data_IF_401419701232
#
_entry.id   IF_401419701232
#
_cell.length_a   1.000
_cell.length_b   1.000
_cell.length_c   1.000
_cell.angle_alpha   90.00
_cell.angle_beta   90.00
_cell.angle_gamma   90.00
#
_symmetry.space_group_name_H-M   'P 1'
#
loop_
_entity.id
_entity.type
_entity.pdbx_description
1 polymer ?
#
# COMPACT_ATOMS: atom_id res chain seq x y z
N UNK A 1 9.19 1.61 16.45
CA UNK A 1 7.82 0.90 15.58
C UNK A 1 8.42 1.90 14.22
N UNK A 2 9.24 1.13 13.03
CA UNK A 2 9.33 2.18 12.03
C UNK A 2 8.11 2.75 11.37
N UNK A 3 8.63 4.02 10.74
CA UNK A 3 7.41 5.12 11.01
C UNK A 3 7.52 4.84 8.48
N UNK A 4 6.65 5.21 7.77
CA UNK A 4 6.95 5.02 6.75
C UNK A 4 6.18 6.25 6.16
N UNK A 5 6.83 7.10 5.40
CA UNK A 5 6.14 7.87 4.73
C UNK A 5 6.15 7.42 2.97
N UNK A 6 4.65 7.56 2.53
CA UNK A 6 4.87 7.17 0.78
C UNK A 6 4.28 8.24 0.36
N UNK A 7 5.13 8.91 -1.02
CA UNK A 7 4.58 9.96 -1.87
C UNK A 7 4.22 9.46 -3.09
N UNK A 8 2.95 9.85 -3.70
CA UNK A 8 2.41 9.99 -5.04
C UNK A 8 1.81 8.25 -4.99
N UNK A 9 0.94 7.72 -3.73
CA UNK A 9 0.56 6.65 -4.02
C UNK A 9 -0.67 6.21 -4.67
N UNK A 10 -0.94 5.30 -5.27
CA UNK A 10 -2.47 5.22 -6.19
C UNK A 10 -3.41 4.13 -5.27
N UNK A 11 -4.71 4.74 -4.63
CA UNK A 11 -5.24 3.53 -4.00
C UNK A 11 -5.97 2.81 -5.05
N UNK A 12 -5.02 1.35 -5.20
CA UNK A 12 -5.21 0.55 -5.91
C UNK A 12 -6.14 -0.40 -6.29
N UNK A 13 -7.03 -0.76 -4.73
CA UNK A 13 -7.84 -1.31 -4.10
C UNK A 13 -8.72 -1.04 -3.24
N UNK A 14 -9.63 -1.17 -3.19
CA UNK A 14 -10.67 -0.71 -1.68
C UNK A 14 -10.86 -2.14 -0.99
N UNK A 15 -11.20 -2.15 0.09
CA UNK A 15 -11.62 -3.28 1.23
C UNK A 15 -12.27 -2.54 2.31
N UNK A 16 -13.14 -3.56 3.37
CA UNK A 16 -13.78 -2.92 3.95
C UNK A 16 -12.78 -2.28 5.40
N UNK A 17 -12.01 -2.40 5.29
CA UNK A 17 -10.84 -1.93 6.53
C UNK A 17 -9.72 -1.19 5.93
N UNK A 18 -9.67 -0.37 4.79
CA UNK A 18 -8.70 0.67 4.52
C UNK A 18 -8.51 0.43 2.52
N UNK A 19 -7.06 0.08 2.48
CA UNK A 19 -7.38 0.18 0.93
C UNK A 19 -5.85 -0.29 0.57
N UNK A 20 -5.92 -0.87 -0.51
CA UNK A 20 -4.23 -1.27 -0.94
C UNK A 20 -3.24 -0.18 -2.23
N UNK A 21 -2.34 0.57 -1.08
CA UNK A 21 -1.56 1.62 -2.06
C UNK A 21 -0.98 0.99 -3.20
N UNK A 22 -0.40 1.22 -3.96
CA UNK A 22 0.57 1.41 -5.07
C UNK A 22 1.60 2.60 -5.52
N UNK A 23 2.81 2.18 -4.88
CA UNK A 23 3.75 3.12 -5.05
C UNK A 23 4.99 2.70 -5.73
N UNK A 24 5.04 3.44 -6.79
CA UNK A 24 6.57 3.11 -7.31
C UNK A 24 8.39 3.67 -6.69
N UNK A 25 8.73 2.47 -6.34
CA UNK A 25 10.09 2.61 -5.82
C UNK A 25 11.06 2.17 -6.63
N UNK A 26 12.56 2.60 -6.57
CA UNK A 26 14.20 2.66 -6.98
C UNK A 26 14.49 1.40 -6.18
N UNK A 27 14.66 0.75 -7.23
CA UNK A 27 15.74 -0.32 -5.93
C UNK A 27 16.47 -1.55 -7.37
N UNK A 28 17.90 -0.78 -6.44
CA UNK A 28 19.02 -1.13 -7.47
C UNK A 28 18.62 -0.25 -8.86
N UNK A 29 18.64 0.40 -9.10
CA UNK A 29 18.56 1.21 -10.05
C UNK A 29 17.14 1.06 -11.33
N UNK A 30 16.59 0.08 -10.68
CA UNK A 30 14.90 -0.05 -11.38
C UNK A 30 14.08 0.09 -10.78
N UNK A 31 13.11 0.82 -11.68
CA UNK A 31 11.76 1.57 -10.91
C UNK A 31 11.09 -0.06 -10.74
N UNK A 32 10.20 -0.42 -9.39
CA UNK A 32 9.37 -1.45 -9.05
C UNK A 32 8.17 -0.68 -8.80
N UNK A 33 6.89 -1.59 -8.61
CA UNK A 33 5.87 -1.15 -8.01
C UNK A 33 5.57 -2.11 -7.06
N UNK A 34 5.60 -0.77 -5.15
CA UNK A 34 5.05 -1.81 -4.57
C UNK A 34 4.17 -1.23 -3.86
N UNK A 35 3.29 -2.56 -3.19
CA UNK A 35 1.99 -2.70 -2.31
C UNK A 35 2.00 -2.56 -1.31
N UNK A 36 1.36 -1.64 -0.70
CA UNK A 36 1.42 -1.69 1.19
C UNK A 36 -0.53 -1.03 1.03
N UNK A 37 -0.50 -2.25 2.31
CA UNK A 37 -2.15 -2.88 2.91
C UNK A 37 -2.38 -1.14 3.90
N UNK A 38 -2.75 -0.27 3.90
CA UNK A 38 -3.18 0.65 4.28
C UNK A 38 -4.66 0.52 5.25
N UNK A 39 -4.47 0.42 6.43
CA UNK A 39 -5.42 0.19 7.81
C UNK A 39 -6.04 1.81 8.16
N UNK A 40 -7.38 2.21 7.46
CA UNK A 40 -8.05 3.43 8.01
C UNK A 40 -9.35 3.12 7.48
N UNK A 41 -10.09 4.10 8.83
CA UNK A 41 -11.70 4.33 8.23
C UNK A 41 -11.77 5.27 7.32
N UNK A 42 -11.05 6.00 6.96
CA UNK A 42 -11.32 7.24 5.78
C UNK A 42 -11.87 6.38 4.67
N UNK A 43 -12.90 6.75 3.34
CA UNK A 43 -12.85 6.81 2.27
C UNK A 43 -12.00 7.45 1.19
N UNK A 44 -11.77 6.49 0.67
CA UNK A 44 -11.32 6.78 -0.89
C UNK A 44 -11.83 5.99 -2.02
N UNK A 45 -11.54 6.42 -3.35
CA UNK A 45 -11.48 6.19 -4.67
C UNK A 45 -10.45 5.27 -5.54
N UNK A 46 -10.51 3.94 -5.62
CA UNK A 46 -9.41 3.96 -6.56
C UNK A 46 -9.27 4.94 -7.59
N UNK A 47 -7.80 4.82 -7.86
CA UNK A 47 -7.20 5.70 -8.46
C UNK A 47 -6.71 7.15 -7.93
N UNK A 48 -7.21 7.39 -6.74
CA UNK A 48 -6.90 8.39 -6.04
C UNK A 48 -5.19 8.61 -5.72
N UNK A 49 -4.93 9.53 -5.76
CA UNK A 49 -3.21 9.63 -5.55
C UNK A 49 -3.29 10.52 -4.13
N UNK A 50 -2.72 9.80 -3.38
CA UNK A 50 -2.08 10.23 -1.64
C UNK A 50 -0.68 9.89 -1.07
N UNK A 51 -0.94 10.91 -0.62
CA UNK A 51 0.42 10.91 0.15
C UNK A 51 0.37 10.32 1.50
N UNK A 52 1.06 9.15 2.37
CA UNK A 52 0.81 8.32 3.75
C UNK A 52 1.71 8.60 4.34
N UNK A 53 1.55 8.40 5.37
CA UNK A 53 2.69 8.14 6.81
C UNK A 53 1.90 7.72 7.42
N UNK A 54 2.14 6.46 8.30
CA UNK A 54 2.17 5.38 9.35
C UNK A 54 3.43 4.80 9.87
N UNK A 55 2.78 3.83 10.45
CA UNK A 55 3.46 2.99 11.19
C UNK A 55 3.58 1.79 10.22
N UNK A 56 4.43 1.57 9.84
CA UNK A 56 5.43 0.47 9.27
C UNK A 56 4.93 -0.91 10.18
N UNK A 57 4.59 -1.86 9.34
CA UNK A 57 4.79 -3.14 10.13
C UNK A 57 4.58 -4.43 9.24
N UNK A 58 5.51 -5.55 9.04
CA UNK A 58 5.49 -6.43 7.87
C UNK A 58 5.06 -8.08 8.59
N UNK A 59 4.21 -8.69 7.73
CA UNK A 59 3.64 -10.08 7.94
C UNK A 59 3.98 -11.05 6.68
N UNK A 60 4.40 -12.16 7.03
CA UNK A 60 4.19 -13.22 6.26
C UNK A 60 2.99 -13.89 5.86
N UNK A 61 2.20 -13.70 4.45
CA UNK A 61 0.98 -14.27 4.18
C UNK A 61 1.20 -15.35 3.31
N UNK A 62 0.29 -16.18 3.90
CA UNK A 62 0.17 -17.66 3.16
C UNK A 62 -1.17 -17.31 2.40
N UNK A 63 -0.86 -17.87 0.64
CA UNK A 63 -2.53 -18.05 0.20
C UNK A 63 -2.28 -19.19 -0.68
N UNK A 64 -2.89 -19.35 -1.49
CA UNK A 64 -3.17 -20.47 -2.19
C UNK A 64 -3.00 -19.43 -3.58
N UNK A 65 -2.07 -19.80 -4.24
CA UNK A 65 -1.33 -19.20 -6.04
C UNK A 65 -2.50 -20.38 -6.79
N UNK A 66 -3.59 -19.16 -7.68
CA UNK A 66 -4.59 -19.38 -8.71
C UNK A 66 -3.81 -20.39 -9.57
N UNK A 67 -2.37 -19.75 -10.28
CA UNK A 67 -1.41 -20.58 -11.24
C UNK A 67 -0.98 -21.56 -11.25
N UNK A 68 -0.48 -21.77 -9.79
CA UNK A 68 -0.15 -23.45 -9.78
C UNK A 68 -1.12 -23.84 -8.61
N UNK A 69 -1.80 -23.61 -7.73
CA UNK A 69 -2.53 -24.38 -6.66
C UNK A 69 -1.95 -24.52 -5.88
N UNK A 70 -0.66 -24.46 -5.50
CA UNK A 70 0.35 -24.21 -4.36
C UNK A 70 -0.08 -23.49 -3.29
N UNK A 71 -0.06 -23.69 -1.98
CA UNK A 71 0.09 -22.74 -1.05
C UNK A 71 1.84 -22.08 -0.93
N UNK A 72 1.50 -20.60 -1.14
CA UNK A 72 2.90 -19.62 -1.08
C UNK A 72 2.75 -18.62 -0.32
N UNK A 73 3.57 -18.05 0.63
CA UNK A 73 3.92 -17.01 0.86
C UNK A 73 4.77 -15.98 0.61
N UNK A 74 4.45 -15.08 0.82
CA UNK A 74 4.67 -13.81 0.73
C UNK A 74 4.76 -12.40 1.93
N UNK A 75 5.82 -11.93 1.86
CA UNK A 75 5.74 -10.79 3.03
C UNK A 75 4.89 -9.15 2.11
N UNK A 76 3.87 -9.25 3.33
CA UNK A 76 2.72 -8.22 3.04
C UNK A 76 3.49 -6.69 4.07
N UNK A 77 3.47 -5.83 3.48
CA UNK A 77 3.61 -4.27 4.21
C UNK A 77 2.44 -4.01 4.41
N UNK A 78 2.25 -3.53 5.72
CA UNK A 78 0.99 -3.11 6.15
C UNK A 78 1.43 -1.68 7.07
N UNK A 79 0.50 -0.66 6.64
CA UNK A 79 0.57 0.93 7.55
C UNK A 79 -0.18 1.21 8.15
N UNK A 80 -0.19 1.46 9.75
CA UNK A 80 -1.26 1.23 10.77
C UNK A 80 -1.19 2.87 10.96
N UNK A 81 -1.97 3.27 11.59
CA UNK A 81 -2.23 4.97 12.01
C UNK A 81 -2.02 5.46 11.26
N UNK A 82 -2.45 5.69 9.79
CA UNK A 82 -1.97 6.40 8.66
C UNK A 82 -2.62 7.65 8.58
N UNK A 83 -2.07 8.65 8.41
CA UNK A 83 -2.26 9.81 8.08
C UNK A 83 -1.71 10.20 6.82
N UNK A 84 -3.46 9.92 6.03
CA UNK A 84 -3.47 10.41 4.66
C UNK A 84 -3.64 11.85 3.85
N UNK A 85 -3.11 12.28 3.57
CA UNK A 85 -3.50 13.56 2.10
C UNK A 85 -3.79 13.40 0.95
N UNK A 86 -4.41 14.36 0.31
CA UNK A 86 -4.28 14.65 -1.17
C UNK A 86 -2.76 14.38 -1.74
N UNK A 87 -2.46 13.43 -2.65
CA UNK A 87 -1.25 13.74 -3.80
C UNK A 87 -0.92 14.61 -3.75
N UNK A 88 0.64 15.09 -4.46
CA UNK A 88 0.87 16.45 -4.65
C UNK A 88 0.89 17.03 -5.79
N UNK A 89 0.10 16.14 -6.34
CA UNK A 89 -0.65 16.52 -7.84
C UNK A 89 -1.65 17.18 -8.04
N UNK A 90 -2.55 16.78 -6.61
CA UNK A 90 -4.23 17.34 -6.44
C UNK A 90 -4.24 18.94 -6.88
N UNK A 91 -5.35 18.90 -7.65
CA UNK A 91 -5.32 20.63 -7.76
C UNK A 91 -5.80 21.34 -6.31
N UNK A 92 -5.50 22.47 -6.19
CA UNK A 92 -6.19 23.34 -5.33
C UNK A 92 -6.59 24.52 -5.99
#
# INVERSE_FOLDING_TARGET
MAQIKITDATVAFLNSKGFTAKAQVMVLGEMRDEYYKVWTDEKFSEGDVVEIVGDLSSRVEEFTSKRTGNLERTAAIHVNNPMIKAGSDAPF
#
